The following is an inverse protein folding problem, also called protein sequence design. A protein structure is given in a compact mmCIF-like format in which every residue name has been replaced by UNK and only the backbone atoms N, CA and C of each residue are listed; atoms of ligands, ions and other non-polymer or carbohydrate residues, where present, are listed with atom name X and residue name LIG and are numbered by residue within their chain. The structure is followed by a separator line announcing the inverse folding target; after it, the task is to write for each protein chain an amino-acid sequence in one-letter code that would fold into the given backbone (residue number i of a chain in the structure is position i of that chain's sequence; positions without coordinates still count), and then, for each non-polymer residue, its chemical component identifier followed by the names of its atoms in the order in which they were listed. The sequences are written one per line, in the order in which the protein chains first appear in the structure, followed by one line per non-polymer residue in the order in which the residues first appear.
data_IF_889376331909
#
_entry.id   IF_889376331909
#
_cell.length_a   1.000
_cell.length_b   1.000
_cell.length_c   1.000
_cell.angle_alpha   90.00
_cell.angle_beta   90.00
_cell.angle_gamma   90.00
#
_symmetry.space_group_name_H-M   'P 1'
#
loop_
_entity.id
_entity.type
_entity.pdbx_description
1 polymer ?
#
# COMPACT_ATOMS: atom_id res chain seq x y z
N UNK A 1 3.67 11.93 -14.90
CA UNK A 1 2.95 12.22 -13.45
C UNK A 1 1.43 11.91 -14.01
N UNK A 2 0.32 12.68 -14.94
CA UNK A 2 -1.05 12.75 -14.70
C UNK A 2 -1.06 11.20 -15.57
N UNK A 3 -0.30 10.82 -16.93
CA UNK A 3 -0.60 9.41 -17.25
C UNK A 3 -1.08 8.38 -16.18
N UNK A 4 -0.51 8.09 -15.07
CA UNK A 4 -0.08 7.21 -14.21
C UNK A 4 -1.38 7.16 -13.54
N UNK A 5 -1.92 8.92 -12.67
CA UNK A 5 -3.16 9.02 -11.81
C UNK A 5 -4.44 8.72 -13.00
N UNK A 6 -4.24 9.35 -13.96
CA UNK A 6 -5.49 8.62 -15.09
C UNK A 6 -5.36 7.06 -15.39
N UNK A 7 -4.33 6.67 -15.02
CA UNK A 7 -4.49 5.08 -15.69
C UNK A 7 -4.51 4.61 -13.81
N UNK A 8 -4.63 4.77 -12.61
CA UNK A 8 -5.40 4.37 -11.66
C UNK A 8 -6.90 4.56 -11.08
N UNK A 9 -7.18 5.90 -12.11
CA UNK A 9 -8.70 6.40 -11.97
C UNK A 9 -9.47 5.47 -12.99
N UNK A 10 -8.94 5.60 -14.50
CA UNK A 10 -9.52 3.79 -14.72
C UNK A 10 -9.48 3.06 -14.72
N UNK A 11 -8.47 2.32 -14.04
CA UNK A 11 -8.35 1.26 -13.27
C UNK A 11 -9.22 0.54 -12.18
N UNK A 12 -9.45 1.70 -11.31
CA UNK A 12 -10.58 1.81 -10.49
C UNK A 12 -12.31 1.73 -11.10
N UNK A 13 -12.38 2.91 -12.20
CA UNK A 13 -13.38 2.78 -12.72
C UNK A 13 -13.83 1.55 -13.86
N UNK A 14 -13.28 0.62 -14.14
CA UNK A 14 -13.23 -0.79 -14.62
C UNK A 14 -13.49 -2.24 -13.79
N UNK A 15 -13.63 -1.39 -12.42
CA UNK A 15 -12.79 -2.48 -10.98
C UNK A 15 -12.25 -3.56 -11.12
N UNK A 16 -10.62 -3.04 -12.05
CA UNK A 16 -9.48 -3.52 -11.99
C UNK A 16 -8.66 -2.51 -11.09
N UNK A 17 -8.38 -3.59 -9.62
CA UNK A 17 -8.16 -3.21 -8.43
C UNK A 17 -6.86 -3.67 -8.50
N UNK A 18 -6.58 -4.71 -8.85
CA UNK A 18 -5.11 -5.40 -9.27
C UNK A 18 -4.10 -4.22 -10.01
N UNK A 19 -4.59 -3.65 -10.99
CA UNK A 19 -4.08 -3.22 -12.12
C UNK A 19 -3.48 -1.90 -11.42
N UNK A 20 -4.68 -1.37 -10.28
CA UNK A 20 -4.93 -0.08 -10.16
C UNK A 20 -3.91 -0.02 -8.55
N UNK A 21 -4.02 -1.41 -7.69
CA UNK A 21 -2.75 -0.95 -6.94
C UNK A 21 -1.62 -1.28 -7.62
N UNK A 22 -1.46 -2.01 -8.47
CA UNK A 22 -0.19 -1.97 -8.64
C UNK A 22 1.02 -0.64 -9.54
N UNK A 23 -0.59 0.25 -9.99
CA UNK A 23 0.37 1.47 -10.39
C UNK A 23 0.28 2.40 -9.62
N UNK A 24 -0.74 2.17 -8.72
CA UNK A 24 -0.16 3.27 -6.72
C UNK A 24 1.27 2.83 -6.19
N UNK A 25 1.30 1.25 -6.34
CA UNK A 25 2.67 1.16 -5.70
C UNK A 25 3.56 1.49 -6.48
N UNK A 26 3.70 1.57 -7.96
CA UNK A 26 4.53 2.17 -8.90
C UNK A 26 4.46 3.77 -8.71
N UNK A 27 3.49 4.42 -8.70
CA UNK A 27 3.89 5.70 -8.25
C UNK A 27 4.58 6.23 -6.73
N UNK A 28 4.33 5.62 -5.92
CA UNK A 28 5.30 5.41 -4.68
C UNK A 28 7.03 5.04 -5.23
N UNK A 29 7.21 4.38 -5.99
CA UNK A 29 8.70 4.14 -6.11
C UNK A 29 9.07 4.99 -7.13
N UNK A 30 8.20 5.93 -7.96
CA UNK A 30 8.96 6.77 -8.99
C UNK A 30 9.06 8.24 -8.44
N UNK A 31 7.70 8.93 -7.22
CA UNK A 31 7.74 9.70 -6.30
C UNK A 31 9.15 9.68 -5.84
N UNK A 32 9.30 8.52 -4.87
CA UNK A 32 10.58 8.65 -3.56
C UNK A 32 11.89 8.60 -3.89
N UNK A 33 12.19 7.54 -5.89
CA UNK A 33 13.18 8.10 -6.57
C UNK A 33 13.51 9.95 -7.17
N UNK A 34 12.43 10.18 -7.56
CA UNK A 34 12.26 11.78 -7.19
C UNK A 34 12.81 12.82 -6.32
N UNK A 35 12.42 12.57 -5.50
CA UNK A 35 12.54 13.10 -4.19
C UNK A 35 14.01 12.95 -3.56
N UNK A 36 14.08 11.50 -3.69
CA UNK A 36 15.66 11.23 -2.94
C UNK A 36 16.43 9.53 -3.51
N UNK A 37 16.74 10.85 -4.78
CA UNK A 37 17.54 9.48 -5.87
C UNK A 37 18.74 9.13 -5.28
N UNK A 38 19.56 9.23 -4.57
CA UNK A 38 20.50 8.53 -4.41
C UNK A 38 20.18 7.93 -2.73
N UNK A 39 19.58 8.09 -2.50
CA UNK A 39 19.05 6.86 -0.91
C UNK A 39 18.82 5.58 -1.44
N UNK A 40 19.13 4.37 -0.74
CA UNK A 40 18.58 3.35 -1.12
C UNK A 40 16.89 3.00 -1.72
N UNK A 41 16.75 1.98 -2.00
CA UNK A 41 15.20 1.76 -2.66
C UNK A 41 14.48 1.88 -1.67
N UNK A 42 14.54 1.22 -0.71
CA UNK A 42 13.44 0.86 0.45
C UNK A 42 13.34 1.85 1.54
N UNK A 43 14.70 2.91 1.40
CA UNK A 43 14.15 3.65 2.44
C UNK A 43 14.01 5.12 1.86
N UNK A 44 14.32 5.31 0.94
CA UNK A 44 13.29 6.28 -0.26
C UNK A 44 11.56 6.19 -0.01
N UNK A 45 11.76 4.86 -0.36
CA UNK A 45 10.48 4.14 -0.31
C UNK A 45 9.47 4.85 0.73
N UNK A 46 10.18 4.27 1.74
CA UNK A 46 9.30 3.85 2.82
C UNK A 46 8.83 5.89 3.60
N UNK A 47 10.32 6.70 3.27
CA UNK A 47 10.43 7.91 3.72
C UNK A 47 9.40 8.89 2.77
N UNK A 48 9.13 8.28 1.15
CA UNK A 48 7.47 9.13 0.74
C UNK A 48 6.76 8.77 1.00
N UNK A 49 6.52 7.22 1.94
CA UNK A 49 5.07 7.11 2.11
C UNK A 49 5.01 7.37 3.40
N UNK A 50 5.74 7.55 4.44
CA UNK A 50 6.20 8.45 5.81
C UNK A 50 5.33 9.83 5.76
N UNK A 51 6.17 10.65 4.52
CA UNK A 51 5.78 12.11 4.74
C UNK A 51 4.44 12.00 3.95
N UNK A 52 3.86 11.31 2.97
CA UNK A 52 3.03 11.71 2.15
C UNK A 52 1.46 10.87 2.88
N UNK A 53 1.08 10.04 3.06
CA UNK A 53 0.38 8.82 2.71
C UNK A 53 0.28 8.66 4.29
N UNK A 54 1.22 8.23 5.54
CA UNK A 54 1.19 7.99 6.99
C UNK A 54 -0.24 8.11 8.06
N UNK A 55 -0.30 9.29 7.80
CA UNK A 55 -1.36 10.49 8.38
C UNK A 55 -3.05 10.01 7.35
N UNK A 56 -3.05 9.29 6.88
CA UNK A 56 -4.21 8.73 6.16
C UNK A 56 -4.27 7.30 6.85
N UNK A 57 -3.35 6.63 7.12
CA UNK A 57 -3.69 5.27 7.33
C UNK A 57 -2.96 5.40 9.26
N UNK A 58 -2.90 6.50 9.83
CA UNK A 58 -3.05 6.87 10.90
C UNK A 58 -4.49 7.22 12.20
N UNK A 59 -5.24 7.11 12.63
CA UNK A 59 -6.37 7.17 13.60
C UNK A 59 -6.41 6.64 15.29
N UNK A 60 -7.03 7.64 15.98
CA UNK A 60 -7.65 7.63 17.38
C UNK A 60 -8.75 6.36 17.22
N UNK A 61 -8.39 5.12 18.03
CA UNK A 61 -9.22 4.31 17.85
C UNK A 61 -9.80 3.65 19.07
N UNK A 62 -11.20 3.74 19.47
CA UNK A 62 -11.73 3.75 20.60
C UNK A 62 -11.28 5.03 21.45
N UNK A 63 -11.78 5.09 22.86
CA UNK A 63 -11.91 6.21 23.80
C UNK A 63 -10.89 6.92 24.25
N UNK A 64 -9.29 6.00 23.82
CA UNK A 64 -7.97 6.15 24.50
C UNK A 64 -7.42 7.62 23.84
N UNK A 65 -6.07 7.88 24.20
CA UNK A 65 -5.99 8.78 23.76
C UNK A 65 -4.51 8.51 22.43
N UNK A 66 -4.26 7.08 22.57
CA UNK A 66 -3.28 6.31 21.38
C UNK A 66 -3.63 6.55 20.08
N UNK A 67 -3.19 6.69 19.27
CA UNK A 67 -3.30 6.54 17.75
C UNK A 67 -2.68 4.95 17.40
N UNK A 68 -3.33 4.75 16.39
CA UNK A 68 -3.49 3.24 15.76
C UNK A 68 -2.78 3.64 14.10
N UNK A 69 -1.59 3.28 14.03
CA UNK A 69 -1.59 2.64 12.72
C UNK A 69 -1.51 1.51 12.37
N UNK A 70 -1.95 1.85 11.27
CA UNK A 70 -2.75 0.38 10.37
C UNK A 70 -2.21 0.15 9.27
N UNK A 71 -1.21 1.10 8.69
CA UNK A 71 -0.29 0.70 7.72
C UNK A 71 0.82 1.71 7.60
N UNK A 72 2.24 0.67 7.72
CA UNK A 72 3.29 2.43 7.67
C UNK A 72 3.97 1.44 6.44
N UNK A 73 5.15 2.33 6.55
CA UNK A 73 5.88 2.28 5.28
C UNK A 73 6.48 0.77 5.07
N UNK A 74 6.97 0.60 6.25
CA UNK A 74 7.61 -0.94 6.02
C UNK A 74 6.56 -1.82 5.69
N UNK A 75 5.37 -1.96 6.00
CA UNK A 75 4.18 -2.82 5.40
C UNK A 75 4.55 -2.28 3.75
N UNK A 76 3.65 -0.82 3.45
CA UNK A 76 3.78 -1.08 2.37
C UNK A 76 4.71 -0.89 1.77
N UNK A 77 5.97 -1.09 1.77
CA UNK A 77 7.19 -1.40 0.74
C UNK A 77 6.88 -3.10 0.87
N UNK A 78 6.91 -4.04 1.67
CA UNK A 78 6.80 -5.09 2.02
C UNK A 78 5.79 -5.71 1.13
N UNK A 79 4.80 -5.27 0.79
CA UNK A 79 3.91 -5.32 -0.16
C UNK A 79 4.03 -4.85 -1.33
N UNK A 80 4.55 -3.88 -1.94
CA UNK A 80 5.19 -3.55 -2.96
C UNK A 80 6.44 -4.88 -3.36
N UNK A 81 6.96 -5.23 -2.97
CA UNK A 81 8.11 -6.47 -2.94
C UNK A 81 7.26 -7.65 -3.14
N UNK A 82 6.05 -8.22 -2.49
CA UNK A 82 5.69 -9.29 -2.88
C UNK A 82 5.11 -9.01 -3.93
N UNK A 83 3.51 -7.98 -3.70
CA UNK A 83 3.09 -7.89 -5.23
C UNK A 83 3.85 -7.92 -6.44
N UNK A 84 5.13 -6.82 -6.71
CA UNK A 84 5.82 -7.04 -8.03
C UNK A 84 6.79 -8.00 -7.98
N UNK A 85 7.59 -8.63 -7.31
CA UNK A 85 8.58 -9.77 -7.35
C UNK A 85 8.07 -11.24 -7.50
N UNK A 86 6.99 -11.56 -6.68
CA UNK A 86 6.82 -12.76 -6.31
C UNK A 86 5.80 -12.88 -7.71
N UNK A 87 4.75 -12.28 -8.35
CA UNK A 87 3.84 -12.76 -9.30
C UNK A 87 3.03 -14.38 -9.22
N UNK A 88 3.58 -14.96 -8.32
CA UNK A 88 2.47 -16.34 -8.16
C UNK A 88 1.90 -16.36 -6.46
N UNK A 89 0.83 -16.84 -6.75
CA UNK A 89 -0.70 -16.69 -5.47
C UNK A 89 -0.16 -17.88 -4.72
N UNK A 90 1.43 -18.54 -5.21
CA UNK A 90 1.87 -19.77 -4.07
C UNK A 90 3.06 -19.37 -3.94
N UNK A 91 3.39 -18.38 -2.83
CA UNK A 91 4.62 -18.76 -1.86
C UNK A 91 5.00 -19.08 -0.72
N UNK A 92 5.49 -20.67 -0.69
CA UNK A 92 6.06 -21.82 0.07
C UNK A 92 6.98 -21.20 0.53
N UNK A 93 7.75 -19.82 0.32
CA UNK A 93 9.30 -19.57 0.87
C UNK A 93 9.03 -18.55 1.51
N UNK A 94 9.36 -17.98 3.18
CA UNK A 94 9.49 -16.90 3.66
C UNK A 94 8.46 -15.64 4.18
N UNK A 95 8.61 -15.39 5.19
CA UNK A 95 7.84 -14.22 6.08
C UNK A 95 6.62 -13.86 5.22
N UNK A 96 6.97 -13.29 4.41
CA UNK A 96 5.88 -13.02 3.90
C UNK A 96 4.62 -13.43 3.18
N UNK A 97 4.60 -14.77 3.51
CA UNK A 97 3.94 -15.33 3.28
C UNK A 97 2.56 -15.26 3.81
N UNK A 98 2.59 -15.12 5.18
CA UNK A 98 1.68 -14.53 6.16
C UNK A 98 0.43 -13.29 5.80
N UNK A 99 1.14 -12.50 5.03
CA UNK A 99 0.40 -10.76 5.03
C UNK A 99 -0.02 -10.64 3.69
N UNK A 100 0.10 -11.90 2.65
CA UNK A 100 -0.10 -12.08 1.58
C UNK A 100 -1.37 -12.95 1.15
N UNK A 101 -1.36 -14.25 1.57
CA UNK A 101 -2.27 -15.57 0.89
C UNK A 101 -3.42 -14.92 1.31
N UNK A 102 -4.10 -13.52 2.05
CA UNK A 102 -5.48 -13.38 2.32
C UNK A 102 -5.62 -11.86 2.26
N UNK A 103 -5.13 -11.09 1.02
CA UNK A 103 -5.48 -9.93 0.51
C UNK A 103 -6.96 -10.02 0.28
N UNK A 104 -8.24 -9.81 0.31
CA UNK A 104 -9.37 -9.76 -0.75
C UNK A 104 -9.89 -8.25 -1.11
N UNK A 105 -9.83 -7.62 -1.70
CA UNK A 105 -10.71 -6.46 -1.93
C UNK A 105 -12.11 -6.39 -1.48
N UNK A 106 -12.13 -5.64 -0.58
CA UNK A 106 -13.32 -5.52 0.10
C UNK A 106 -14.15 -4.40 -0.15
N UNK A 107 -15.01 -4.52 -1.42
CA UNK A 107 -16.35 -3.13 -1.52
C UNK A 107 -16.56 -2.85 0.19
N UNK A 108 -16.46 -1.56 0.28
CA UNK A 108 -17.00 -0.70 1.83
C UNK A 108 -18.91 -0.57 1.72
N UNK A 109 -19.53 -1.70 2.57
CA UNK A 109 -21.00 -1.37 2.67
C UNK A 109 -20.75 -0.08 3.26
N UNK A 110 -22.09 0.07 3.75
CA UNK A 110 -22.49 1.50 4.45
C UNK A 110 -22.14 1.18 6.35
N UNK A 111 -21.48 1.28 6.68
CA UNK A 111 -21.66 1.17 8.23
C UNK A 111 -19.53 0.60 8.28
N UNK A 112 -18.76 0.73 7.19
CA UNK A 112 -17.41 0.07 7.82
C UNK A 112 -16.51 0.68 8.33
N UNK A 113 -15.73 0.44 9.38
CA UNK A 113 -14.58 0.90 9.65
C UNK A 113 -13.47 -0.62 9.19
N UNK A 114 -12.91 -0.06 7.68
CA UNK A 114 -11.78 -1.45 7.08
C UNK A 114 -10.86 -0.58 7.44
N UNK A 115 -10.09 -1.22 8.36
CA UNK A 115 -8.50 -0.84 9.23
C UNK A 115 -7.89 -2.00 9.96
N UNK A 116 -7.48 -3.38 9.19
CA UNK A 116 -7.17 -4.00 9.26
C UNK A 116 -6.97 -4.87 10.88
N UNK A 117 -8.28 -4.68 11.75
CA UNK A 117 -8.25 -5.23 12.80
C UNK A 117 -9.79 -5.86 13.23
N UNK A 118 -9.83 -7.52 12.62
CA UNK A 118 -11.03 -7.89 13.06
C UNK A 118 -11.11 -8.06 14.83
#
# INVERSE_FOLDING_TARGET
MRHFVDSVRKSLSEKNYYAALLVALTLVDICGRLENPNSIVRDRYIDWFNQHLQNKFTRRVGSGPQEHVFLNGYDFYALRCAYLHQGEFEITSQKAQKVLENFIFIEPCLGSVHMNRS
#
